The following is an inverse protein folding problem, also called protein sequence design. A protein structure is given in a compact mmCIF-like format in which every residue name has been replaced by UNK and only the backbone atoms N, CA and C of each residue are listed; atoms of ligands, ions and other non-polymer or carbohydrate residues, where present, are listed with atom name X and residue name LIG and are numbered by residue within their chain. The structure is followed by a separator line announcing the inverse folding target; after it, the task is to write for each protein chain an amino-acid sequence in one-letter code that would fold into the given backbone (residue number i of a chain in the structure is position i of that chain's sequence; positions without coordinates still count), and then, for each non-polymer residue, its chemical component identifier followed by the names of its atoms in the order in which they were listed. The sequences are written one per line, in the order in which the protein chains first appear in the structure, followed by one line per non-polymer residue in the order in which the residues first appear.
data_IF_456443944151
#
_entry.id   IF_456443944151
#
_cell.length_a   1.000
_cell.length_b   1.000
_cell.length_c   1.000
_cell.angle_alpha   90.00
_cell.angle_beta   90.00
_cell.angle_gamma   90.00
#
_symmetry.space_group_name_H-M   'P 1'
#
loop_
_entity.id
_entity.type
_entity.pdbx_description
1 polymer ?
#
# COMPACT_ATOMS: atom_id res chain seq x y z
N UNK A 1 -12.35 5.42 -8.03
CA UNK A 1 -13.53 5.69 -6.98
C UNK A 1 -12.96 5.21 -5.42
N UNK A 2 -12.62 3.91 -5.36
CA UNK A 2 -12.59 3.66 -3.90
C UNK A 2 -11.64 4.58 -2.76
N UNK A 3 -10.48 4.94 -3.36
CA UNK A 3 -9.71 6.52 -2.65
C UNK A 3 -10.68 7.79 -2.65
N UNK A 4 -11.13 8.48 -3.68
CA UNK A 4 -12.13 9.26 -3.48
C UNK A 4 -13.46 8.96 -2.68
N UNK A 5 -14.07 7.82 -2.74
CA UNK A 5 -15.27 7.81 -1.60
C UNK A 5 -14.79 7.61 -0.46
N UNK A 6 -13.15 6.88 -0.18
CA UNK A 6 -12.51 6.56 1.39
C UNK A 6 -12.19 8.56 1.71
N UNK A 7 -11.95 9.07 1.49
CA UNK A 7 -11.50 10.80 1.10
C UNK A 7 -12.45 11.45 1.77
N UNK A 8 -13.68 11.24 1.14
CA UNK A 8 -14.93 11.64 1.19
C UNK A 8 -15.73 11.45 2.62
N UNK A 9 -15.29 10.51 3.04
CA UNK A 9 -15.99 9.66 4.26
C UNK A 9 -15.19 10.03 5.28
N UNK A 10 -13.62 10.17 5.03
CA UNK A 10 -13.35 10.33 6.10
C UNK A 10 -12.29 11.67 6.53
N UNK A 11 -12.61 12.62 5.33
CA UNK A 11 -11.97 13.66 5.11
C UNK A 11 -10.11 13.66 4.92
N UNK A 12 -10.24 12.73 5.25
CA UNK A 12 -7.88 12.34 4.87
C UNK A 12 -7.81 11.73 3.61
N UNK A 13 -6.75 11.63 2.84
CA UNK A 13 -6.22 10.91 1.66
C UNK A 13 -5.76 9.21 2.27
N UNK A 14 -6.17 8.37 1.41
CA UNK A 14 -6.29 7.07 1.55
C UNK A 14 -4.73 6.57 1.84
N UNK A 15 -4.08 7.25 0.51
CA UNK A 15 -3.02 6.67 0.68
C UNK A 15 -1.99 8.08 0.41
N UNK A 16 -1.13 8.88 1.87
CA UNK A 16 -0.69 9.97 1.90
C UNK A 16 0.89 9.76 1.77
N UNK A 17 1.26 9.35 0.61
CA UNK A 17 3.01 9.47 0.70
C UNK A 17 2.93 9.49 -0.63
N UNK A 18 4.57 10.13 -1.08
CA UNK A 18 5.12 10.60 -2.14
C UNK A 18 6.18 9.11 -2.63
N UNK A 19 6.56 8.55 -1.91
CA UNK A 19 7.43 7.29 -2.30
C UNK A 19 6.54 6.25 -3.08
N UNK A 20 7.18 5.76 -3.92
CA UNK A 20 6.72 4.25 -4.44
C UNK A 20 6.26 3.34 -3.81
N UNK A 21 7.32 3.12 -3.26
CA UNK A 21 7.93 2.12 -2.24
C UNK A 21 6.64 2.04 -1.21
N UNK A 22 6.60 2.99 -0.77
CA UNK A 22 5.59 3.32 0.80
C UNK A 22 4.39 3.10 0.30
N UNK A 23 4.27 3.66 -0.90
CA UNK A 23 2.44 3.53 -1.33
C UNK A 23 2.35 2.03 -1.93
N UNK A 24 3.13 1.45 -2.42
CA UNK A 24 2.82 0.03 -2.76
C UNK A 24 2.80 -0.75 -1.23
N UNK A 25 3.39 -0.85 0.06
CA UNK A 25 3.53 -1.31 0.78
C UNK A 25 1.88 -1.04 1.65
N UNK A 26 1.64 0.30 2.01
CA UNK A 26 0.22 0.63 2.16
C UNK A 26 -1.02 0.26 1.45
N UNK A 27 -0.75 -0.05 0.03
CA UNK A 27 -1.63 -0.70 -0.81
C UNK A 27 -1.42 -2.56 -0.45
N UNK A 28 -0.65 -2.67 -0.04
CA UNK A 28 -0.18 -4.49 0.69
C UNK A 28 -0.70 -4.22 1.51
N UNK A 29 -0.48 -3.60 3.01
CA UNK A 29 -0.96 -3.60 4.08
C UNK A 29 -2.82 -3.48 3.60
N UNK A 30 -3.51 -3.04 3.07
CA UNK A 30 -5.11 -2.24 2.86
C UNK A 30 -5.88 -3.06 2.02
N UNK A 31 -5.01 -3.79 0.73
CA UNK A 31 -5.58 -4.65 -0.10
C UNK A 31 -5.17 -5.90 0.01
N UNK A 32 -4.29 -6.30 0.67
CA UNK A 32 -3.41 -7.60 0.95
C UNK A 32 -2.29 -7.77 -0.42
N UNK A 33 -1.78 -9.04 -0.06
CA UNK A 33 -0.82 -9.33 -1.01
C UNK A 33 -0.89 -9.07 -2.47
N UNK A 34 0.28 -8.23 -3.27
CA UNK A 34 0.38 -8.02 -5.02
C UNK A 34 -0.03 -9.31 -5.39
N UNK A 35 -0.83 -9.46 -6.29
CA UNK A 35 -1.11 -10.35 -7.12
C UNK A 35 0.52 -10.86 -8.22
N UNK A 36 1.14 -12.40 -8.02
CA UNK A 36 2.41 -12.25 -8.52
C UNK A 36 2.28 -12.37 -10.10
N UNK A 37 1.17 -12.20 -10.80
CA UNK A 37 0.84 -12.16 -12.38
C UNK A 37 1.71 -10.23 -12.48
N UNK A 38 1.17 -9.24 -11.65
CA UNK A 38 1.42 -7.71 -11.51
C UNK A 38 3.02 -7.80 -11.48
N UNK A 39 3.43 -8.73 -10.35
CA UNK A 39 4.63 -8.77 -9.65
C UNK A 39 5.95 -8.86 -10.88
N UNK A 40 5.55 -10.22 -11.41
CA UNK A 40 6.43 -10.57 -12.55
C UNK A 40 6.67 -9.72 -13.86
N UNK A 41 5.48 -8.99 -13.87
CA UNK A 41 5.29 -8.41 -15.43
C UNK A 41 6.03 -6.61 -15.04
N UNK A 42 5.95 -6.27 -13.92
CA UNK A 42 6.77 -4.97 -13.31
C UNK A 42 8.43 -5.16 -13.85
N UNK A 43 8.92 -4.15 -14.36
CA UNK A 43 10.13 -3.58 -14.14
C UNK A 43 11.30 -3.14 -13.20
N UNK A 44 10.13 -2.95 -11.76
CA UNK A 44 10.47 -2.21 -10.98
C UNK A 44 11.46 -2.77 -9.77
N UNK A 45 12.29 -2.75 -9.28
CA UNK A 45 13.32 -3.04 -8.55
C UNK A 45 13.08 -3.01 -6.94
N UNK A 46 11.38 -3.32 -6.81
CA UNK A 46 10.98 -2.75 -5.15
C UNK A 46 10.27 -4.38 -4.87
N UNK A 47 10.45 -5.48 -5.94
CA UNK A 47 10.41 -6.77 -5.51
C UNK A 47 11.67 -7.72 -5.28
N UNK A 48 11.47 -8.36 -3.91
CA UNK A 48 12.67 -9.10 -4.27
C UNK A 48 11.87 -11.10 -3.75
N UNK A 49 12.51 -11.81 -4.39
CA UNK A 49 11.26 -13.15 -4.41
C UNK A 49 9.78 -12.82 -4.39
N UNK A 50 9.52 -12.22 -5.48
CA UNK A 50 7.95 -11.88 -5.64
C UNK A 50 7.47 -11.29 -4.31
N UNK A 51 8.08 -10.88 -3.50
CA UNK A 51 7.69 -9.95 -2.13
C UNK A 51 8.44 -8.64 -2.35
N UNK A 52 7.11 -7.86 -1.95
CA UNK A 52 7.39 -6.35 -1.44
C UNK A 52 8.84 -6.03 -0.41
N UNK A 53 9.96 -5.61 -1.07
CA UNK A 53 10.74 -5.08 -0.16
C UNK A 53 10.38 -3.72 0.36
N UNK A 54 9.84 -3.79 1.71
CA UNK A 54 9.95 -3.00 2.81
C UNK A 54 10.84 -2.19 3.30
N UNK A 55 12.08 -2.52 2.94
CA UNK A 55 13.18 -1.55 3.83
C UNK A 55 13.68 -0.70 3.10
N UNK A 56 13.42 0.44 4.32
CA UNK A 56 13.72 1.87 4.57
C UNK A 56 12.12 2.69 4.00
N UNK A 57 11.30 1.77 4.14
CA UNK A 57 10.00 2.26 4.43
C UNK A 57 9.47 2.74 6.29
N UNK A 58 8.44 3.81 6.27
CA UNK A 58 8.52 4.32 7.20
C UNK A 58 7.39 2.98 8.00
N UNK A 59 7.50 1.92 8.82
CA UNK A 59 6.64 0.87 8.98
C UNK A 59 5.68 1.31 10.06
N UNK A 60 6.03 2.33 10.92
CA UNK A 60 5.05 2.55 11.34
C UNK A 60 3.89 3.77 11.01
N UNK A 61 4.54 4.83 10.50
CA UNK A 61 3.52 5.42 9.41
C UNK A 61 2.68 4.96 8.87
N UNK A 62 3.11 3.66 7.77
CA UNK A 62 2.25 3.01 7.09
C UNK A 62 1.07 2.28 8.03
N UNK A 63 1.52 1.69 9.08
CA UNK A 63 0.52 1.09 10.23
C UNK A 63 -0.36 2.20 10.83
N UNK A 64 -0.04 3.45 10.66
CA UNK A 64 -0.93 4.48 11.87
C UNK A 64 -1.47 5.46 10.90
N UNK A 65 -1.17 5.06 9.31
CA UNK A 65 -2.47 5.45 8.25
C UNK A 65 -3.33 4.46 7.58
N UNK A 66 -3.21 3.44 8.00
CA UNK A 66 -3.89 2.05 7.62
C UNK A 66 -4.76 1.21 8.70
N UNK A 67 -4.27 1.29 9.87
CA UNK A 67 -4.95 1.24 10.81
C UNK A 67 -6.20 1.12 11.05
N UNK A 68 -7.04 2.09 10.43
CA UNK A 68 -8.50 2.10 10.49
C UNK A 68 -9.56 1.47 8.97
N UNK A 69 -8.38 1.03 7.87
CA UNK A 69 -8.49 0.40 7.43
C UNK A 69 -8.68 -1.21 6.94
N UNK A 70 -8.08 -1.57 8.09
CA UNK A 70 -8.41 -3.23 7.73
C UNK A 70 -9.87 -4.07 7.51
N UNK A 71 -9.95 -3.77 6.72
CA UNK A 71 -10.95 -4.42 6.11
C UNK A 71 -10.89 -5.83 6.09
N UNK A 72 -11.38 -6.61 7.20
CA UNK A 72 -11.51 -8.03 7.38
C UNK A 72 -12.69 -8.51 5.91
N UNK A 73 -12.00 -8.84 4.62
CA UNK A 73 -12.24 -9.54 4.14
C UNK A 73 -11.48 -11.30 4.13
#
# INVERSE_FOLDING_TARGET
LGCILYELHRGATLFRTHSNREHLAMMERVCGHIPLRMIRKTRTKYFHNDVLDITGTDESFIRDTCANLVVCL
#
